data_IF_394251109664
#
_entry.id   IF_394251109664
#
_cell.length_a   1.000
_cell.length_b   1.000
_cell.length_c   1.000
_cell.angle_alpha   90.00
_cell.angle_beta   90.00
_cell.angle_gamma   90.00
#
_symmetry.space_group_name_H-M   'P 1'
#
loop_
_entity.id
_entity.type
_entity.pdbx_description
1 polymer ?
#
# COMPACT_ATOMS: atom_id res chain seq x y z
N UNK A 1 -3.84 24.33 -33.90
CA UNK A 1 -3.40 22.80 -33.41
C UNK A 1 -2.19 22.60 -34.82
N UNK A 2 -1.49 21.92 -34.22
CA UNK A 2 0.07 21.76 -34.72
C UNK A 2 -0.40 20.46 -35.96
N UNK A 3 0.59 20.79 -37.20
CA UNK A 3 0.38 20.83 -38.46
C UNK A 3 0.05 19.21 -38.58
N UNK A 4 1.22 18.53 -37.91
CA UNK A 4 1.02 17.01 -37.39
C UNK A 4 -0.48 16.01 -37.25
N UNK A 5 -0.65 16.39 -36.30
CA UNK A 5 -2.26 16.50 -35.63
C UNK A 5 -2.90 16.71 -37.03
N UNK A 6 -3.18 17.64 -37.80
CA UNK A 6 -3.86 17.73 -38.77
C UNK A 6 -3.74 17.25 -40.04
N UNK A 7 -2.67 16.52 -40.17
CA UNK A 7 -2.11 14.88 -41.16
C UNK A 7 -3.03 13.76 -40.83
N UNK A 8 -2.56 13.49 -39.25
CA UNK A 8 -3.18 12.47 -38.79
C UNK A 8 -4.66 12.28 -38.83
N UNK A 9 -5.31 12.99 -38.83
CA UNK A 9 -6.90 13.32 -38.94
C UNK A 9 -7.33 14.00 -40.44
N UNK A 10 -6.74 13.83 -41.40
CA UNK A 10 -6.59 14.18 -42.72
C UNK A 10 -7.21 13.06 -43.49
N UNK A 11 -7.08 11.78 -42.70
CA UNK A 11 -7.65 10.72 -43.25
C UNK A 11 -8.79 9.86 -42.15
N UNK A 12 -10.01 9.42 -42.55
CA UNK A 12 -10.33 8.14 -42.00
C UNK A 12 -9.65 6.88 -41.10
N UNK A 13 -9.75 6.85 -40.17
CA UNK A 13 -9.20 5.85 -39.60
C UNK A 13 -9.62 4.27 -40.30
N UNK A 14 -8.63 3.77 -40.69
CA UNK A 14 -8.83 2.24 -41.65
C UNK A 14 -7.73 1.62 -41.16
N UNK A 15 -7.99 -0.15 -41.56
CA UNK A 15 -6.93 -0.89 -41.20
C UNK A 15 -6.06 -0.95 -42.46
N UNK A 16 -4.47 -1.30 -41.82
CA UNK A 16 -3.64 -1.41 -42.94
C UNK A 16 -3.95 -1.97 -44.22
N UNK A 17 -3.55 -1.28 -44.79
CA UNK A 17 -3.93 -1.79 -46.89
C UNK A 17 -2.82 -2.74 -47.07
N UNK A 18 -2.75 -3.69 -48.00
CA UNK A 18 -2.39 -4.24 -48.69
C UNK A 18 -2.56 -3.52 -49.85
N UNK A 19 -0.78 -3.38 -51.11
CA UNK A 19 -0.90 -2.85 -52.12
C UNK A 19 -0.69 -4.67 -53.05
N UNK A 20 -0.39 -4.44 -54.21
CA UNK A 20 -0.84 -5.27 -55.35
C UNK A 20 -0.13 -6.59 -55.57
N UNK A 21 1.16 -6.23 -54.78
CA UNK A 21 2.20 -7.28 -54.42
C UNK A 21 1.83 -7.71 -52.90
N UNK A 22 0.88 -7.55 -52.30
CA UNK A 22 0.40 -8.45 -50.61
C UNK A 22 1.23 -7.49 -49.86
N UNK A 23 2.07 -6.72 -50.18
CA UNK A 23 2.96 -5.66 -48.74
C UNK A 23 1.76 -4.90 -48.21
N UNK A 24 2.57 -3.95 -47.29
CA UNK A 24 2.16 -3.17 -46.34
C UNK A 24 1.78 -1.80 -46.95
N UNK A 25 1.14 -1.32 -47.43
CA UNK A 25 1.05 0.22 -47.85
C UNK A 25 0.69 1.33 -46.66
N UNK A 26 1.00 2.12 -45.84
CA UNK A 26 0.80 2.59 -44.69
C UNK A 26 0.68 3.99 -45.36
N UNK A 27 -0.26 4.72 -45.05
CA UNK A 27 -0.50 6.29 -44.54
C UNK A 27 0.15 6.97 -43.35
N UNK A 28 0.10 8.40 -43.91
CA UNK A 28 0.79 9.14 -42.05
C UNK A 28 -0.77 8.99 -41.41
N UNK A 29 -1.99 8.63 -41.29
CA UNK A 29 -3.30 8.89 -41.08
C UNK A 29 -3.18 8.04 -39.44
N UNK A 30 -4.29 7.20 -39.74
CA UNK A 30 -4.87 6.31 -38.53
C UNK A 30 -4.80 5.53 -38.55
N UNK A 31 -4.21 3.85 -38.04
CA UNK A 31 -4.46 2.60 -38.54
C UNK A 31 -4.97 2.15 -37.50
N UNK A 32 -6.31 1.45 -37.63
CA UNK A 32 -7.12 0.89 -36.20
C UNK A 32 -6.59 -0.63 -36.82
N UNK A 33 -6.14 -1.37 -35.70
CA UNK A 33 -5.80 -2.73 -35.37
C UNK A 33 -6.90 -3.86 -34.61
N UNK A 34 -7.12 -4.72 -34.88
CA UNK A 34 -8.58 -5.25 -33.97
C UNK A 34 -7.79 -6.55 -33.56
N UNK A 35 -7.16 -6.88 -32.77
CA UNK A 35 -6.66 -8.34 -32.01
C UNK A 35 -7.62 -8.90 -31.28
N UNK A 36 -8.86 -9.55 -31.96
CA UNK A 36 -9.45 -10.82 -31.26
C UNK A 36 -9.48 -11.89 -32.09
N UNK A 37 -9.21 -13.59 -31.65
CA UNK A 37 -8.92 -14.45 -31.82
C UNK A 37 -9.88 -15.08 -33.02
N UNK A 38 -10.82 -14.21 -33.77
CA UNK A 38 -11.76 -14.57 -34.47
C UNK A 38 -11.59 -13.97 -35.95
N UNK A 39 -10.92 -12.98 -35.43
CA UNK A 39 -10.42 -12.35 -37.45
C UNK A 39 -9.12 -12.31 -37.48
N UNK A 40 -8.53 -13.17 -37.83
CA UNK A 40 -7.53 -13.75 -38.41
C UNK A 40 -6.52 -13.46 -39.89
N UNK A 41 -7.62 -12.49 -40.57
CA UNK A 41 -7.14 -12.49 -41.81
C UNK A 41 -7.07 -11.00 -42.28
N UNK A 42 -6.90 -11.15 -43.91
CA UNK A 42 -6.85 -10.34 -44.76
C UNK A 42 -7.93 -9.81 -45.07
N UNK A 43 -9.33 -8.91 -45.27
CA UNK A 43 -10.60 -8.46 -45.33
C UNK A 43 -10.81 -8.49 -46.62
N UNK A 44 -12.24 -8.97 -47.32
CA UNK A 44 -12.53 -8.93 -48.59
C UNK A 44 -11.90 -7.74 -49.91
N UNK A 45 -11.47 -6.61 -49.07
CA UNK A 45 -11.21 -5.64 -49.48
C UNK A 45 -9.53 -5.49 -49.43
N UNK A 46 -8.63 -6.12 -48.83
CA UNK A 46 -7.74 -6.14 -49.15
C UNK A 46 -7.01 -5.70 -48.35
N UNK A 47 -7.34 -5.46 -46.87
CA UNK A 47 -6.92 -4.80 -45.38
C UNK A 47 -6.64 -6.07 -44.53
N UNK A 48 -5.35 -6.04 -43.82
CA UNK A 48 -4.40 -6.34 -42.47
C UNK A 48 -5.37 -6.20 -41.35
N UNK A 49 -6.02 -6.53 -40.69
CA UNK A 49 -6.31 -6.24 -39.46
C UNK A 49 -5.69 -6.06 -37.95
N UNK A 50 -4.54 -7.20 -38.24
CA UNK A 50 -3.87 -6.84 -36.87
C UNK A 50 -2.98 -5.92 -36.83
N UNK A 51 -1.54 -5.64 -35.87
CA UNK A 51 -0.94 -4.97 -35.77
C UNK A 51 0.47 -5.56 -36.31
N UNK A 52 0.27 -4.53 -37.51
CA UNK A 52 1.80 -5.21 -38.28
C UNK A 52 2.89 -3.33 -38.16
N UNK A 53 3.91 -3.07 -37.73
CA UNK A 53 4.61 -2.00 -38.15
C UNK A 53 5.28 -1.98 -39.37
N UNK A 54 5.80 -0.77 -39.77
CA UNK A 54 6.32 -0.10 -40.97
C UNK A 54 7.81 -0.73 -40.29
N UNK A 55 8.26 -1.05 -41.47
CA UNK A 55 9.84 -1.07 -41.86
C UNK A 55 10.39 0.45 -42.19
N UNK A 56 12.07 0.45 -42.10
CA UNK A 56 12.28 1.76 -42.93
C UNK A 56 12.17 2.00 -44.37
N UNK A 57 11.87 0.97 -45.27
CA UNK A 57 11.28 1.28 -46.42
C UNK A 57 10.15 1.22 -46.96
N UNK A 58 9.14 1.21 -45.92
CA UNK A 58 7.48 1.57 -45.68
C UNK A 58 7.03 2.73 -44.96
N UNK A 59 8.12 3.27 -43.93
CA UNK A 59 7.83 4.59 -42.88
C UNK A 59 7.04 5.55 -44.09
N UNK A 60 5.68 5.59 -43.39
CA UNK A 60 5.52 7.14 -43.94
C UNK A 60 5.85 8.71 -43.01
N UNK A 61 6.00 10.00 -43.67
CA UNK A 61 6.49 10.60 -43.21
C UNK A 61 5.43 11.97 -43.38
N UNK A 62 4.73 12.33 -41.96
CA UNK A 62 4.89 12.11 -40.64
C UNK A 62 4.63 10.64 -40.54
N UNK A 63 5.21 10.19 -39.37
CA UNK A 63 5.16 8.62 -38.82
C UNK A 63 3.32 8.90 -38.50
N UNK A 64 3.01 7.30 -38.66
CA UNK A 64 1.19 7.38 -38.39
C UNK A 64 1.21 6.77 -37.51
N UNK A 65 -0.15 7.18 -36.51
CA UNK A 65 -0.84 6.23 -35.62
C UNK A 65 -1.42 4.88 -35.56
N UNK A 66 -1.35 4.55 -34.53
CA UNK A 66 -1.97 2.80 -34.56
C UNK A 66 -3.02 3.17 -33.23
N UNK A 67 -4.11 2.68 -33.22
CA UNK A 67 -6.01 2.76 -32.54
C UNK A 67 -5.88 1.03 -32.49
N UNK A 68 -5.48 0.30 -31.72
CA UNK A 68 -5.25 -0.95 -30.95
C UNK A 68 -6.48 -1.57 -30.44
N UNK A 69 -7.19 -2.44 -30.24
CA UNK A 69 -8.32 -2.86 -29.85
C UNK A 69 -8.31 -4.62 -29.52
N UNK A 70 -8.15 -4.32 -28.16
CA UNK A 70 -8.28 -5.99 -27.89
C UNK A 70 -8.65 -6.65 -27.14
N UNK A 71 -8.58 -7.92 -27.24
CA UNK A 71 -8.97 -8.34 -26.30
C UNK A 71 -8.51 -8.99 -25.22
N UNK A 72 -8.61 -10.38 -24.21
CA UNK A 72 -7.81 -11.22 -23.24
C UNK A 72 -6.46 -11.91 -23.93
N UNK A 73 -6.78 -11.42 -25.13
CA UNK A 73 -5.10 -12.37 -26.20
C UNK A 73 -4.23 -11.27 -26.07
N UNK A 74 -4.22 -9.94 -26.09
CA UNK A 74 -2.84 -9.17 -26.11
C UNK A 74 -2.51 -8.95 -24.67
N UNK A 75 -2.89 -9.46 -24.03
CA UNK A 75 -2.81 -9.22 -22.58
C UNK A 75 -1.52 -10.07 -21.90
N UNK A 76 -1.11 -11.26 -23.09
CA UNK A 76 0.32 -11.62 -22.72
C UNK A 76 1.26 -11.68 -23.71
N UNK A 77 2.23 -11.50 -23.34
CA UNK A 77 3.39 -11.44 -24.55
C UNK A 77 3.55 -10.59 -25.56
N UNK A 78 3.00 -9.74 -26.32
CA UNK A 78 2.74 -8.56 -26.53
C UNK A 78 3.20 -7.17 -26.22
N UNK A 79 4.31 -6.85 -26.86
CA UNK A 79 5.13 -4.99 -26.58
C UNK A 79 4.33 -4.59 -27.42
N UNK A 80 3.73 -3.53 -26.72
CA UNK A 80 3.52 -2.29 -28.12
C UNK A 80 4.45 -1.00 -27.78
N UNK A 81 5.13 -1.31 -29.20
CA UNK A 81 6.09 0.17 -29.44
C UNK A 81 5.11 1.21 -29.46
N UNK A 82 5.70 2.49 -28.81
CA UNK A 82 5.01 3.93 -28.97
C UNK A 82 3.62 3.96 -28.46
N UNK A 83 3.27 3.12 -27.16
CA UNK A 83 2.32 3.20 -26.31
C UNK A 83 2.51 4.14 -25.47
N UNK A 84 1.37 5.25 -25.79
CA UNK A 84 1.40 6.60 -25.08
C UNK A 84 -0.37 6.68 -24.65
N UNK A 85 -0.89 5.65 -24.68
CA UNK A 85 -2.90 6.01 -24.63
C UNK A 85 -3.17 4.91 -24.50
N UNK A 86 -3.74 4.14 -23.50
CA UNK A 86 -4.53 3.52 -22.93
C UNK A 86 -5.80 3.28 -22.22
N UNK A 87 -6.77 2.73 -22.74
CA UNK A 87 -8.20 2.66 -22.31
C UNK A 87 -8.24 1.24 -21.80
N UNK A 88 -8.49 1.01 -20.29
CA UNK A 88 -8.68 -0.07 -20.08
C UNK A 88 -10.11 -0.42 -19.22
N UNK A 89 -10.91 -0.90 -19.64
CA UNK A 89 -12.21 -1.08 -19.23
C UNK A 89 -12.85 -2.08 -18.51
N UNK A 90 -12.03 -3.27 -18.08
CA UNK A 90 -12.51 -4.19 -17.18
C UNK A 90 -12.15 -4.62 -15.74
N UNK A 91 -12.96 -4.69 -15.12
CA UNK A 91 -12.60 -5.08 -14.15
C UNK A 91 -11.92 -6.32 -13.86
N UNK A 92 -10.67 -6.61 -12.97
CA UNK A 92 -10.19 -7.99 -13.11
C UNK A 92 -9.90 -7.85 -10.90
N UNK A 93 -10.07 -9.21 -10.62
CA UNK A 93 -10.31 -9.98 -9.65
C UNK A 93 -8.90 -10.06 -8.85
N UNK A 94 -8.00 -10.42 -10.15
CA UNK A 94 -6.73 -11.26 -9.41
C UNK A 94 -5.23 -10.49 -10.03
N UNK A 95 -4.99 -10.37 -8.43
CA UNK A 95 -3.39 -9.59 -8.47
C UNK A 95 -2.38 -9.70 -10.08
N UNK A 96 -2.32 -11.01 -9.99
CA UNK A 96 -0.87 -11.69 -10.89
C UNK A 96 -1.93 -11.49 -12.29
N UNK A 97 -3.10 -10.57 -12.84
CA UNK A 97 -3.39 -10.47 -13.78
C UNK A 97 -3.22 -8.98 -13.67
N UNK A 98 -3.56 -8.51 -12.93
CA UNK A 98 -3.20 -7.04 -12.79
C UNK A 98 -2.18 -6.13 -12.93
N UNK A 99 -1.01 -7.45 -12.24
CA UNK A 99 0.56 -6.98 -12.31
C UNK A 99 0.71 -7.12 -13.88
N UNK A 100 0.31 -7.88 -14.77
CA UNK A 100 0.57 -8.39 -16.20
C UNK A 100 -0.17 -7.19 -16.79
N UNK A 101 -1.13 -7.15 -16.43
CA UNK A 101 -1.66 -5.79 -17.14
C UNK A 101 -0.99 -4.53 -17.16
N UNK A 102 -0.19 -4.40 -15.62
CA UNK A 102 0.67 -2.89 -15.54
C UNK A 102 1.60 -2.57 -17.05
N UNK A 103 2.24 -3.94 -17.63
CA UNK A 103 2.51 -3.57 -18.94
C UNK A 103 1.64 -2.68 -19.79
N UNK A 104 0.57 -2.26 -19.89
CA UNK A 104 0.00 -1.49 -20.45
C UNK A 104 -0.06 -0.13 -20.23
N UNK A 105 0.89 0.57 -19.47
CA UNK A 105 1.19 1.63 -19.25
C UNK A 105 2.15 2.73 -19.83
N UNK A 106 2.90 1.58 -21.04
CA UNK A 106 3.36 2.40 -21.90
C UNK A 106 5.04 2.58 -21.35
N UNK A 107 5.46 2.14 -20.07
CA UNK A 107 6.77 2.64 -19.43
C UNK A 107 7.67 2.75 -20.00
N UNK A 108 7.99 3.60 -21.33
CA UNK A 108 9.82 3.43 -21.48
C UNK A 108 10.76 4.44 -21.27
N UNK A 109 11.65 4.75 -20.66
CA UNK A 109 12.82 5.60 -20.81
C UNK A 109 12.74 6.44 -21.59
N UNK A 110 12.82 7.83 -21.40
CA UNK A 110 13.15 9.00 -22.07
C UNK A 110 11.78 10.05 -22.48
N UNK A 111 10.19 8.97 -22.48
CA UNK A 111 9.25 9.22 -22.52
C UNK A 111 8.05 9.50 -21.22
N UNK A 112 8.38 9.30 -20.36
CA UNK A 112 7.67 8.85 -18.76
C UNK A 112 6.82 10.14 -18.93
N UNK A 113 6.67 11.39 -19.11
CA UNK A 113 5.45 12.24 -19.05
C UNK A 113 4.61 11.64 -20.41
N UNK A 114 4.53 11.05 -21.34
CA UNK A 114 3.66 11.17 -22.34
C UNK A 114 2.57 9.97 -22.10
N UNK A 115 2.90 9.12 -21.12
CA UNK A 115 1.52 7.80 -20.95
C UNK A 115 0.50 8.67 -20.19
N UNK A 116 -0.78 7.55 -20.89
CA UNK A 116 -1.98 8.11 -20.49
C UNK A 116 -2.73 7.35 -20.52
N UNK A 117 -3.26 6.99 -18.87
CA UNK A 117 -4.30 5.30 -18.33
C UNK A 117 -5.55 5.94 -18.13
N UNK A 118 -7.04 5.31 -19.16
CA UNK A 118 -8.24 5.95 -18.59
C UNK A 118 -8.20 4.50 -17.98
N UNK A 119 -8.64 4.41 -16.91
CA UNK A 119 -9.38 3.15 -16.02
C UNK A 119 -10.31 3.59 -15.05
N UNK A 120 -11.09 2.76 -14.64
CA UNK A 120 -12.02 3.03 -13.37
C UNK A 120 -11.75 2.86 -12.43
N UNK A 121 -12.44 3.47 -11.54
CA UNK A 121 -11.70 4.60 -9.82
C UNK A 121 -11.63 2.67 -9.48
N UNK A 122 -12.23 1.79 -9.84
CA UNK A 122 -11.85 0.27 -8.64
C UNK A 122 -10.46 0.02 -9.30
N UNK A 123 -10.50 0.50 -10.71
CA UNK A 123 -9.11 -0.70 -11.07
C UNK A 123 -7.92 0.50 -10.41
N UNK A 124 -8.30 1.83 -10.39
CA UNK A 124 -6.73 2.67 -10.16
C UNK A 124 -6.66 2.24 -8.45
N UNK A 125 -7.57 1.95 -7.74
CA UNK A 125 -7.23 1.56 -5.97
C UNK A 125 -6.68 0.09 -6.25
N UNK A 126 -7.27 -0.45 -6.88
CA UNK A 126 -6.37 -1.87 -6.91
C UNK A 126 -4.72 -1.89 -6.99
N UNK A 127 -4.26 -1.12 -8.27
CA UNK A 127 -2.77 -0.73 -9.06
C UNK A 127 -2.19 -0.02 -7.09
N UNK A 128 -3.24 1.04 -6.70
CA UNK A 128 -2.27 1.55 -5.80
C UNK A 128 -1.98 0.45 -4.54
N UNK A 129 -2.86 -0.17 -4.54
CA UNK A 129 -2.59 -1.17 -3.24
C UNK A 129 -1.80 -2.31 -3.80
N UNK A 130 -2.17 -2.54 -5.05
CA UNK A 130 -0.50 -3.83 -5.28
C UNK A 130 0.37 -3.22 -5.63
N UNK A 131 0.60 -1.73 -6.19
CA UNK A 131 1.63 -0.92 -5.92
C UNK A 131 2.93 -1.08 -4.32
N UNK A 132 1.55 -0.40 -3.76
CA UNK A 132 1.88 -0.68 -2.03
C UNK A 132 2.13 -2.02 -1.68
N UNK A 133 1.86 -3.08 -1.88
CA UNK A 133 2.24 -4.74 -1.49
C UNK A 133 3.76 -4.53 -1.70
N UNK A 134 4.09 -4.24 -3.43
CA UNK A 134 5.25 -4.56 -3.91
C UNK A 134 6.33 -4.07 -3.45
N UNK A 135 6.12 -2.64 -3.01
CA UNK A 135 6.57 -1.79 -2.17
C UNK A 135 7.13 -2.30 -0.98
N UNK A 136 6.01 -2.74 -0.18
CA UNK A 136 6.41 -3.21 1.37
C UNK A 136 7.41 -4.59 0.71
N UNK A 137 6.74 -5.65 0.25
CA UNK A 137 8.18 -6.33 -0.67
C UNK A 137 8.95 -6.33 -0.35
N UNK A 138 9.51 -5.27 -1.26
CA UNK A 138 11.16 -4.90 -1.45
C UNK A 138 11.53 -4.36 -0.32
N UNK A 139 10.61 -3.53 0.72
CA UNK A 139 11.29 -2.75 1.87
C UNK A 139 11.53 -4.01 2.61
N UNK A 140 11.32 -5.46 2.96
CA UNK A 140 11.05 -7.04 3.51
C UNK A 140 12.39 -7.20 2.71
N UNK A 141 12.77 -7.12 1.19
CA UNK A 141 13.58 -7.95 0.85
C UNK A 141 14.87 -7.27 1.47
N UNK A 142 15.01 -5.50 1.48
CA UNK A 142 16.25 -5.10 1.58
C UNK A 142 16.42 -5.07 3.25
N UNK A 143 15.64 -5.19 4.22
CA UNK A 143 15.56 -5.71 5.31
C UNK A 143 16.58 -7.03 5.70
N UNK A 144 15.90 -8.31 5.05
CA UNK A 144 16.50 -9.22 5.11
C UNK A 144 17.95 -8.92 4.76
N UNK A 145 18.76 -8.41 3.45
CA UNK A 145 19.88 -8.29 3.33
C UNK A 145 20.78 -8.13 3.85
N UNK A 146 19.77 -6.92 4.70
CA UNK A 146 20.86 -6.10 5.65
C UNK A 146 20.95 -6.89 7.31
N UNK A 147 19.66 -7.34 6.92
CA UNK A 147 19.96 -8.07 8.88
C UNK A 147 20.36 -9.61 8.58
N UNK A 148 20.96 -9.52 7.19
CA UNK A 148 21.70 -11.06 6.93
C UNK A 148 21.02 -12.32 6.59
N UNK A 149 19.72 -12.75 6.88
CA UNK A 149 18.85 -13.57 6.43
C UNK A 149 19.07 -14.28 5.47
N UNK A 150 19.07 -15.52 5.60
CA UNK A 150 19.42 -16.49 4.28
C UNK A 150 18.05 -16.27 3.34
N UNK A 151 17.35 -16.37 2.13
CA UNK A 151 16.34 -16.47 1.27
C UNK A 151 16.02 -17.98 1.90
N UNK A 152 16.38 -18.83 2.46
CA UNK A 152 15.77 -20.49 2.31
C UNK A 152 15.00 -20.38 3.55
N UNK A 153 15.99 -19.32 4.53
CA UNK A 153 14.70 -19.45 5.72
C UNK A 153 13.87 -18.42 5.71
N UNK A 154 13.82 -17.27 4.79
CA UNK A 154 12.51 -16.70 4.28
C UNK A 154 11.88 -16.84 3.23
N UNK A 155 11.32 -17.76 2.87
CA UNK A 155 9.97 -17.85 1.62
C UNK A 155 9.67 -16.33 1.52
N UNK A 156 9.56 -15.80 0.88
CA UNK A 156 8.75 -14.46 0.32
C UNK A 156 7.15 -14.67 0.79
N UNK A 157 7.12 -14.23 2.06
CA UNK A 157 5.51 -13.92 2.61
C UNK A 157 4.71 -13.37 2.10
N UNK A 158 3.78 -13.82 1.28
CA UNK A 158 2.69 -12.77 0.64
C UNK A 158 1.99 -12.54 1.54
N UNK A 159 2.10 -11.68 2.54
CA UNK A 159 0.91 -10.97 3.30
C UNK A 159 -0.50 -11.56 2.90
N UNK A 160 -1.12 -12.50 3.63
CA UNK A 160 -2.67 -12.62 3.74
C UNK A 160 -3.00 -11.47 4.73
N UNK A 161 -2.52 -9.87 4.02
CA UNK A 161 -3.45 -9.01 4.38
C UNK A 161 -4.40 -9.16 4.32
N UNK A 162 -5.15 -8.71 5.50
CA UNK A 162 -6.83 -8.61 5.62
C UNK A 162 -7.69 -8.20 4.07
N UNK A 163 -7.23 -6.97 3.33
CA UNK A 163 -7.60 -6.64 2.36
C UNK A 163 -7.01 -7.14 0.87
N UNK A 164 -7.07 -8.60 1.07
CA UNK A 164 -7.17 -9.78 0.07
C UNK A 164 -8.59 -10.61 -0.22
N UNK A 165 -9.13 -10.23 0.73
CA UNK A 165 -10.55 -10.45 0.13
C UNK A 165 -10.99 -9.54 -1.17
N UNK A 166 -10.42 -8.63 -1.51
CA UNK A 166 -10.70 -7.39 -2.72
C UNK A 166 -9.42 -8.33 -4.11
N UNK A 167 -8.98 -8.54 -4.14
CA UNK A 167 -7.77 -9.07 -4.97
C UNK A 167 -7.03 -10.43 -4.50
N UNK A 168 -7.66 -11.81 -5.38
CA UNK A 168 -6.81 -12.75 -5.14
C UNK A 168 -5.76 -12.38 -5.75
N UNK A 169 -4.83 -13.11 -4.68
CA UNK A 169 -3.19 -13.45 -5.02
C UNK A 169 -2.49 -14.10 -5.70
N UNK A 170 -3.32 -15.28 -5.78
CA UNK A 170 -2.79 -16.34 -7.45
C UNK A 170 -3.90 -17.11 -7.57
N UNK A 171 -4.59 -17.66 -8.63
CA UNK A 171 -5.64 -18.79 -8.83
C UNK A 171 -5.13 -19.66 -7.99
N UNK A 172 -6.79 -20.55 -7.69
CA UNK A 172 -6.46 -21.68 -6.57
C UNK A 172 -5.87 -23.04 -7.55
N UNK A 173 -5.47 -23.02 -8.40
CA UNK A 173 -5.13 -24.24 -9.04
C UNK A 173 -3.36 -24.25 -9.39
N UNK A 174 -2.79 -23.01 -8.85
CA UNK A 174 -1.35 -22.32 -8.82
C UNK A 174 -1.20 -22.55 -7.12
N UNK A 175 -1.65 -22.81 -6.00
CA UNK A 175 -1.69 -22.74 -4.79
C UNK A 175 -1.53 -24.21 -4.37
N UNK A 176 -0.69 -25.46 -5.25
CA UNK A 176 -0.88 -26.56 -4.64
C UNK A 176 0.17 -26.46 -3.55
N UNK A 177 1.30 -25.38 -3.99
CA UNK A 177 2.64 -25.83 -3.31
C UNK A 177 2.91 -24.48 -1.99
N UNK A 178 1.39 -23.82 -2.38
CA UNK A 178 1.64 -23.04 -1.23
C UNK A 178 1.09 -23.47 0.08
N UNK A 179 1.98 -23.66 1.04
CA UNK A 179 1.21 -23.87 2.57
C UNK A 179 0.48 -23.00 2.67
N UNK A 180 -0.62 -23.05 3.09
CA UNK A 180 -1.13 -21.59 4.11
C UNK A 180 -0.59 -21.66 5.54
N UNK A 181 0.29 -20.71 5.14
CA UNK A 181 0.94 -20.15 6.88
C UNK A 181 -0.02 -19.28 7.37
N UNK A 182 -0.08 -18.98 8.65
CA UNK A 182 -1.14 -18.72 9.55
C UNK A 182 -0.49 -17.12 9.52
N UNK A 183 -1.80 -16.81 10.43
CA UNK A 183 -1.16 -14.90 10.16
C UNK A 183 -0.05 -14.61 11.28
N UNK A 184 0.66 -13.76 10.47
CA UNK A 184 2.48 -13.47 11.45
C UNK A 184 2.53 -11.88 11.25
N UNK A 185 2.55 -11.26 12.08
CA UNK A 185 2.31 -9.87 12.23
C UNK A 185 4.04 -9.50 12.44
N UNK A 186 5.17 -10.18 12.05
CA UNK A 186 6.64 -10.37 12.60
C UNK A 186 6.78 -9.01 11.37
N UNK A 187 7.65 -7.83 11.77
CA UNK A 187 7.85 -7.15 10.99
C UNK A 187 6.66 -6.04 10.63
N UNK A 188 5.71 -5.81 10.61
CA UNK A 188 4.32 -4.98 10.41
C UNK A 188 4.51 -4.03 11.04
N UNK A 189 4.58 -2.55 10.57
CA UNK A 189 4.20 -1.35 11.09
C UNK A 189 2.57 -1.00 10.34
N UNK A 190 1.80 -1.64 11.55
CA UNK A 190 0.29 -0.60 11.38
C UNK A 190 0.25 0.51 11.63
N UNK A 191 -0.82 1.01 11.09
CA UNK A 191 -0.71 2.55 11.65
C UNK A 191 -2.84 2.37 11.62
N UNK A 192 -3.28 3.38 12.38
CA UNK A 192 -4.77 3.64 12.10
C UNK A 192 -4.69 5.46 11.04
N UNK A 193 -5.73 5.05 9.76
CA UNK A 193 -5.70 6.45 8.94
C UNK A 193 -7.40 6.17 8.53
N UNK A 194 -7.75 5.64 9.08
CA UNK A 194 -9.34 5.23 8.80
C UNK A 194 -10.15 5.99 10.21
N UNK A 195 -10.52 6.99 10.64
CA UNK A 195 -11.76 7.48 11.53
C UNK A 195 -13.08 7.74 11.39
N UNK A 196 -14.18 7.21 12.08
CA UNK A 196 -15.84 7.37 12.09
C UNK A 196 -15.60 8.76 12.70
N UNK A 197 -16.27 9.78 11.76
CA UNK A 197 -16.28 11.15 12.43
C UNK A 197 -18.04 11.64 13.46
N UNK A 198 -17.51 10.61 14.28
CA UNK A 198 -18.76 10.12 15.62
C UNK A 198 -18.40 10.70 16.88
N UNK A 199 -18.98 11.70 17.20
CA UNK A 199 -18.81 12.41 18.88
C UNK A 199 -18.78 11.04 19.87
N UNK A 200 -19.33 10.42 19.65
CA UNK A 200 -18.94 9.30 20.70
C UNK A 200 -17.92 8.33 20.69
N UNK A 201 -17.98 8.14 19.22
CA UNK A 201 -16.52 6.81 19.34
C UNK A 201 -15.30 7.84 19.19
N UNK A 202 -14.77 9.30 18.86
CA UNK A 202 -14.11 9.94 19.16
C UNK A 202 -13.47 10.40 20.57
N UNK A 203 -14.77 10.81 20.84
CA UNK A 203 -14.55 10.64 22.92
C UNK A 203 -14.55 9.60 23.66
N UNK A 204 -15.27 8.59 23.06
CA UNK A 204 -14.51 6.83 24.00
C UNK A 204 -13.25 6.73 23.76
N UNK A 205 -12.59 6.89 22.75
CA UNK A 205 -11.10 6.91 22.22
C UNK A 205 -9.89 7.40 22.84
N UNK A 206 -10.94 8.84 22.81
CA UNK A 206 -9.98 9.72 23.84
C UNK A 206 -10.03 9.02 25.79
N UNK A 207 -10.89 8.84 25.92
CA UNK A 207 -10.95 8.49 27.39
C UNK A 207 -10.57 7.35 27.54
N UNK A 208 -10.31 6.29 26.68
CA UNK A 208 -9.68 4.87 26.91
C UNK A 208 -8.43 5.61 27.00
N UNK A 209 -7.52 5.94 25.99
CA UNK A 209 -6.36 6.81 26.02
C UNK A 209 -6.05 7.11 27.25
N UNK A 210 -7.04 7.93 28.00
CA UNK A 210 -6.17 8.93 29.39
C UNK A 210 -6.22 7.48 30.11
N UNK A 211 -7.07 6.87 30.07
CA UNK A 211 -6.98 5.47 31.24
C UNK A 211 -6.21 4.74 30.86
N UNK A 212 -5.27 4.38 29.80
CA UNK A 212 -4.23 3.95 29.50
C UNK A 212 -3.14 4.37 29.45
N UNK A 213 -2.73 5.62 29.55
CA UNK A 213 -1.61 6.50 29.56
C UNK A 213 -1.67 6.69 31.61
N UNK A 214 -2.54 6.82 31.82
CA UNK A 214 -2.42 6.77 33.62
C UNK A 214 -2.35 5.83 33.96
N UNK A 215 -2.48 4.21 33.44
CA UNK A 215 -2.27 2.93 33.79
C UNK A 215 -1.24 2.75 33.31
N UNK A 216 0.18 4.14 33.15
CA UNK A 216 1.48 3.07 32.54
C UNK A 216 2.46 4.06 33.48
N UNK A 217 1.74 5.03 34.65
CA UNK A 217 2.73 5.24 35.89
C UNK A 217 2.97 6.99 34.68
N UNK A 218 4.03 7.01 35.60
CA UNK A 218 5.26 8.42 35.21
C UNK A 218 6.22 8.18 33.96
N UNK A 219 6.16 8.70 32.92
CA UNK A 219 6.93 8.34 31.70
C UNK A 219 8.46 8.34 32.56
N UNK A 220 9.50 7.82 31.45
CA UNK A 220 10.31 8.11 31.66
C UNK A 220 11.18 9.30 32.12
N UNK A 221 12.42 9.51 32.65
CA UNK A 221 12.84 10.89 32.65
C UNK A 221 13.57 11.50 31.52
N UNK A 222 13.21 12.55 31.26
CA UNK A 222 13.74 12.92 29.38
C UNK A 222 14.93 13.24 29.84
N UNK A 223 15.73 11.69 28.92
CA UNK A 223 17.25 12.51 28.37
C UNK A 223 17.37 13.20 27.31
N UNK A 224 18.26 13.69 27.46
CA UNK A 224 18.35 14.88 25.96
C UNK A 224 19.20 14.09 25.18
N UNK A 225 19.24 12.59 25.32
CA UNK A 225 20.25 12.00 24.27
C UNK A 225 19.62 11.95 22.58
N UNK A 226 18.20 11.79 22.98
CA UNK A 226 17.84 11.75 21.22
C UNK A 226 16.99 12.99 21.06
N UNK A 227 17.45 13.78 19.92
CA UNK A 227 16.72 14.76 19.77
C UNK A 227 15.11 14.50 18.82
N UNK A 228 15.09 12.99 18.69
CA UNK A 228 13.63 12.85 18.55
C UNK A 228 12.49 12.43 19.12
N UNK A 229 13.44 12.49 20.75
CA UNK A 229 12.21 12.31 22.19
C UNK A 229 11.76 13.62 22.65
N UNK A 230 12.09 14.76 21.47
CA UNK A 230 12.12 15.82 22.50
C UNK A 230 10.39 16.46 22.60
N UNK A 231 9.56 16.02 21.93
CA UNK A 231 8.23 16.22 22.13
C UNK A 231 7.31 15.08 22.53
N UNK A 232 7.91 14.00 22.82
CA UNK A 232 7.45 13.09 23.44
C UNK A 232 7.30 12.37 25.11
N UNK A 233 6.62 11.53 25.73
CA UNK A 233 6.59 10.92 26.60
C UNK A 233 7.16 9.59 26.36
N UNK A 234 7.69 8.91 26.96
CA UNK A 234 8.31 7.68 26.83
C UNK A 234 8.31 6.51 27.87
N UNK A 235 7.77 5.54 27.74
CA UNK A 235 7.50 4.37 28.90
C UNK A 235 8.01 3.19 28.11
N UNK A 236 9.14 2.39 29.04
CA UNK A 236 10.10 0.82 28.54
C UNK A 236 9.37 0.18 29.55
N UNK A 237 9.62 -0.79 29.05
CA UNK A 237 9.48 -2.27 29.53
C UNK A 237 8.05 -2.16 29.91
N UNK A 238 7.30 -1.69 29.40
CA UNK A 238 5.44 -1.90 29.22
C UNK A 238 4.90 -3.45 29.04
N UNK A 239 4.55 -4.03 29.67
CA UNK A 239 3.73 -5.10 30.33
C UNK A 239 2.51 -5.66 28.84
N UNK A 240 2.67 -6.45 27.98
CA UNK A 240 1.64 -6.47 27.27
C UNK A 240 0.10 -6.34 27.43
N UNK A 241 -0.22 -7.12 28.96
CA UNK A 241 -1.17 -7.16 29.58
C UNK A 241 -1.87 -5.67 29.70
N UNK A 242 -1.09 -4.51 29.88
CA UNK A 242 -1.69 -2.97 29.45
C UNK A 242 -2.08 -2.68 27.77
N UNK A 243 -0.84 -2.97 27.34
CA UNK A 243 -1.64 -3.06 25.99
C UNK A 243 -2.38 -3.76 25.45
N UNK A 244 -2.77 -4.75 25.63
CA UNK A 244 -4.16 -5.93 25.56
C UNK A 244 -5.30 -5.03 25.92
N UNK A 245 -5.53 -4.47 27.33
CA UNK A 245 -6.62 -3.74 27.43
C UNK A 245 -6.96 -2.78 26.49
N UNK A 246 -5.70 -1.76 26.52
CA UNK A 246 -6.38 -0.55 25.55
C UNK A 246 -6.68 -1.34 24.42
N UNK A 247 -6.25 -2.19 23.28
CA UNK A 247 -6.21 -2.40 21.90
C UNK A 247 -7.61 -2.87 21.77
N UNK A 248 -8.77 -3.58 23.18
CA UNK A 248 -9.68 -4.33 23.31
C UNK A 248 -10.42 -3.03 23.41
N UNK A 249 -10.26 -1.96 23.99
CA UNK A 249 -11.46 -1.09 24.22
C UNK A 249 -11.53 -0.21 23.36
N UNK A 250 -10.28 0.28 22.66
CA UNK A 250 -10.19 1.01 21.41
C UNK A 250 -11.19 0.67 19.98
N UNK A 251 -11.85 1.93 19.93
CA UNK A 251 -12.63 1.59 18.74
C UNK A 251 -12.14 2.07 17.76
N UNK A 252 -11.74 1.06 16.76
CA UNK A 252 -11.24 0.85 15.19
C UNK A 252 -12.24 1.05 14.12
N UNK A 253 -12.30 1.96 13.33
CA UNK A 253 -12.79 1.92 11.98
C UNK A 253 -12.92 0.51 11.56
N UNK A 254 -14.32 -0.35 10.73
CA UNK A 254 -14.28 -1.29 10.58
C UNK A 254 -13.41 -1.43 9.16
N UNK A 255 -13.34 -0.19 8.47
CA UNK A 255 -12.57 -0.47 7.04
C UNK A 255 -11.01 -0.41 7.16
N UNK A 256 -10.47 -1.06 8.60
CA UNK A 256 -8.77 -0.52 8.59
C UNK A 256 -8.30 -2.17 8.20
N UNK A 257 -7.84 -2.86 7.33
CA UNK A 257 -7.98 -3.87 7.64
C UNK A 257 -7.20 -4.81 8.67
N UNK A 258 -5.80 -4.16 9.13
CA UNK A 258 -5.11 -5.25 10.54
C UNK A 258 -5.83 -5.29 12.00
N UNK A 259 -6.28 -3.95 11.96
CA UNK A 259 -7.18 -3.45 13.07
C UNK A 259 -8.84 -3.83 13.02
N UNK A 260 -9.26 -4.54 12.01
CA UNK A 260 -10.49 -4.61 12.14
C UNK A 260 -10.71 -6.00 12.53
N UNK A 261 -9.69 -6.50 12.53
CA UNK A 261 -9.68 -8.30 13.50
C UNK A 261 -8.42 -8.06 14.46
N UNK A 262 -8.86 -6.91 15.58
CA UNK A 262 -7.73 -6.72 16.29
C UNK A 262 -7.57 -7.96 17.47
N UNK A 263 -8.81 -8.63 17.71
CA UNK A 263 -8.72 -10.41 18.35
C UNK A 263 -7.49 -11.19 18.27
N UNK A 264 -7.47 -11.41 16.78
CA UNK A 264 -6.80 -11.96 15.91
C UNK A 264 -5.14 -11.45 16.28
N UNK A 265 -4.74 -10.59 16.38
CA UNK A 265 -3.21 -9.97 16.15
C UNK A 265 -3.17 -9.90 17.81
N UNK A 266 -4.01 -9.43 18.94
CA UNK A 266 -3.79 -9.99 19.62
C UNK A 266 -3.66 -11.08 20.52
N UNK A 267 -4.48 -12.03 19.83
CA UNK A 267 -3.79 -13.36 20.20
C UNK A 267 -2.63 -14.04 19.54
N UNK A 268 -2.52 -13.67 17.95
CA UNK A 268 -0.93 -14.10 17.87
C UNK A 268 0.25 -12.98 19.02
N UNK A 269 -0.11 -11.92 19.06
CA UNK A 269 0.99 -11.37 19.84
C UNK A 269 1.01 -12.52 21.49
N UNK A 270 0.00 -12.46 22.14
CA UNK A 270 0.27 -13.47 23.08
C UNK A 270 1.09 -14.74 23.32
N UNK A 271 0.59 -15.21 21.61
CA UNK A 271 1.17 -16.58 21.50
C UNK A 271 3.14 -16.25 21.38
N UNK A 272 3.24 -15.57 20.57
CA UNK A 272 5.08 -15.68 20.35
C UNK A 272 5.69 -14.80 21.33
N UNK A 273 5.13 -13.65 22.13
CA UNK A 273 5.36 -13.18 23.82
C UNK A 273 5.45 -14.95 24.37
N UNK A 274 4.77 -15.36 24.75
CA UNK A 274 4.59 -16.74 25.40
C UNK A 274 5.72 -17.59 24.92
N UNK A 275 6.25 -17.41 23.42
CA UNK A 275 7.13 -18.07 23.32
C UNK A 275 8.86 -17.37 23.06
N UNK A 276 8.42 -16.11 24.18
CA UNK A 276 10.05 -15.50 24.45
C UNK A 276 10.44 -14.53 23.06
N UNK A 277 9.56 -14.67 21.83
CA UNK A 277 9.69 -14.12 20.97
C UNK A 277 9.74 -12.56 21.07
N UNK A 278 8.54 -11.89 21.63
CA UNK A 278 8.86 -11.01 21.92
C UNK A 278 8.95 -10.31 23.34
N UNK A 279 9.89 -9.34 23.33
CA UNK A 279 9.78 -8.24 25.21
C UNK A 279 8.57 -7.75 25.08
N UNK A 280 8.35 -6.84 26.25
CA UNK A 280 7.69 -5.90 26.63
C UNK A 280 7.94 -4.63 25.99
N UNK A 281 6.79 -3.79 26.13
CA UNK A 281 6.62 -2.97 24.92
C UNK A 281 6.97 -1.37 25.29
N UNK A 282 7.91 -0.75 24.39
CA UNK A 282 7.75 0.63 24.50
C UNK A 282 6.44 1.15 23.79
N UNK A 283 5.90 2.26 25.06
CA UNK A 283 4.58 3.00 24.50
C UNK A 283 5.61 4.67 24.24
N UNK A 284 5.19 5.21 23.40
CA UNK A 284 5.53 6.72 23.30
C UNK A 284 3.96 7.14 22.87
N UNK A 285 3.69 8.21 23.54
CA UNK A 285 3.10 9.57 23.70
C UNK A 285 3.82 10.70 22.65
N UNK A 286 3.09 11.05 21.08
CA UNK A 286 3.97 11.30 20.25
C UNK A 286 3.43 12.88 20.30
N UNK A 287 4.27 13.89 20.56
CA UNK A 287 3.67 15.43 20.55
C UNK A 287 4.34 16.00 19.25
N UNK A 288 3.89 17.36 19.12
CA UNK A 288 4.67 18.00 18.05
C UNK A 288 5.57 19.61 18.46
N UNK A 289 6.73 19.77 17.96
CA UNK A 289 7.24 21.24 18.21
C UNK A 289 5.86 22.65 18.09
N UNK A 290 5.31 22.32 17.23
CA UNK A 290 4.01 23.40 17.42
C UNK A 290 3.08 22.65 17.49
N UNK A 291 2.04 23.63 18.06
CA UNK A 291 0.37 23.07 17.86
C UNK A 291 -0.32 23.27 19.17
N UNK A 292 -1.83 23.23 19.11
CA UNK A 292 -2.61 22.91 20.17
C UNK A 292 -2.18 22.24 21.23
N UNK A 293 -2.62 22.46 22.64
CA UNK A 293 -2.12 21.40 23.49
C UNK A 293 -3.49 20.53 23.99
N UNK A 294 -2.96 19.16 24.02
CA UNK A 294 -3.80 17.90 24.93
C UNK A 294 -2.90 18.17 26.08
N UNK A 295 -3.95 18.19 27.62
CA UNK A 295 -3.25 18.00 28.98
C UNK A 295 -3.26 16.21 29.00
N UNK A 296 -2.57 15.87 29.03
CA UNK A 296 -2.95 14.56 29.28
C UNK A 296 -2.62 14.03 30.73
N UNK A 297 -2.94 12.85 30.76
CA UNK A 297 -2.73 12.11 32.61
C UNK A 297 -0.94 12.72 33.19
N UNK A 298 -0.61 12.88 31.85
CA UNK A 298 1.40 12.99 32.30
C UNK A 298 2.25 14.23 32.39
N UNK A 299 0.67 15.26 31.53
CA UNK A 299 1.35 16.58 31.47
C UNK A 299 0.71 16.75 30.03
N UNK A 300 1.02 17.84 29.59
CA UNK A 300 1.15 18.32 28.28
C UNK A 300 1.49 18.40 27.33
N UNK A 301 0.97 17.92 26.48
CA UNK A 301 1.56 16.94 25.10
C UNK A 301 0.89 18.34 24.24
N UNK A 302 1.73 18.18 22.82
CA UNK A 302 1.10 19.42 21.41
C UNK A 302 0.69 18.09 20.40
N UNK A 303 -0.27 18.68 20.27
CA UNK A 303 -1.28 17.90 19.36
C UNK A 303 -0.56 17.92 17.70
N UNK A 304 -1.31 17.31 17.05
CA UNK A 304 -0.45 16.50 15.37
C UNK A 304 -1.25 16.98 14.18
N UNK A 305 -0.96 18.11 13.74
CA UNK A 305 -1.59 18.56 12.46
C UNK A 305 -1.56 17.59 11.61
N UNK A 306 -3.09 16.84 11.07
CA UNK A 306 -3.57 15.92 9.94
C UNK A 306 -4.51 16.49 9.42
N UNK A 307 -4.81 16.89 7.99
CA UNK A 307 -5.16 16.70 6.73
C UNK A 307 -6.85 15.37 6.55
N UNK A 308 -7.83 15.85 5.89
CA UNK A 308 -8.06 14.37 5.00
C UNK A 308 -8.07 14.71 3.52
N UNK A 309 -8.17 13.45 3.37
CA UNK A 309 -8.56 13.51 1.66
C UNK A 309 -9.53 13.87 1.65
N UNK A 310 -9.96 14.30 0.64
CA UNK A 310 -11.09 15.03 -0.18
C UNK A 310 -12.17 13.43 -0.84
N UNK A 311 -13.51 13.78 0.53
CA UNK A 311 -14.27 12.89 -0.52
C UNK A 311 -14.51 12.89 -1.66
N UNK A 312 -14.46 11.24 -2.30
CA UNK A 312 -15.32 11.32 -3.30
C UNK A 312 -16.75 11.24 -3.86
N UNK A 313 -17.47 10.75 -2.91
CA UNK A 313 -18.54 10.63 -2.50
C UNK A 313 -19.28 11.20 -1.38
N UNK A 314 -20.36 12.45 -1.17
CA UNK A 314 -20.82 13.20 0.15
C UNK A 314 -21.33 12.49 1.19
N UNK A 315 -21.86 10.95 1.37
CA UNK A 315 -22.34 9.75 2.42
C UNK A 315 -21.06 9.26 3.14
N UNK A 316 -19.77 9.87 2.67
CA UNK A 316 -18.93 8.87 3.85
C UNK A 316 -18.58 10.05 5.00
N UNK A 317 -19.07 9.65 6.33
CA UNK A 317 -18.64 10.08 7.61
C UNK A 317 -17.69 9.31 8.06
N UNK A 318 -16.54 8.93 7.64
CA UNK A 318 -15.35 8.32 7.86
C UNK A 318 -14.13 9.63 7.24
N UNK A 319 -13.29 9.73 8.10
CA UNK A 319 -12.20 10.39 7.87
C UNK A 319 -11.12 9.72 7.46
N UNK A 320 -10.77 10.18 6.29
CA UNK A 320 -9.20 9.17 5.75
C UNK A 320 -8.24 10.29 5.89
N UNK A 321 -7.08 10.32 6.60
CA UNK A 321 -5.99 10.99 6.77
C UNK A 321 -4.40 10.10 6.17
N UNK A 322 -4.85 9.32 5.36
CA UNK A 322 -3.83 9.15 4.44
C UNK A 322 -2.47 8.74 5.05
N UNK A 323 -2.24 9.04 5.95
CA UNK A 323 -0.43 8.32 6.62
C UNK A 323 -0.71 8.98 8.21
N UNK A 324 -0.22 8.82 9.25
CA UNK A 324 -0.30 9.05 10.47
C UNK A 324 1.09 9.08 10.60
N UNK A 325 2.05 8.28 10.69
CA UNK A 325 3.01 8.05 11.52
C UNK A 325 4.29 9.02 10.92
N UNK A 326 4.83 9.54 11.68
CA UNK A 326 6.18 10.62 11.41
C UNK A 326 7.63 9.14 11.39
N UNK A 327 8.06 8.82 10.09
CA UNK A 327 8.63 7.48 10.46
C UNK A 327 10.28 7.99 11.50
N UNK A 328 10.48 9.60 12.51
CA UNK A 328 11.21 10.03 12.98
C UNK A 328 10.80 9.60 14.33
N UNK A 329 9.58 9.29 14.67
CA UNK A 329 8.76 8.67 15.89
C UNK A 329 9.16 7.41 16.01
N UNK A 330 9.33 6.39 15.16
CA UNK A 330 9.89 5.19 15.19
C UNK A 330 11.25 4.80 16.12
N UNK A 331 12.17 6.03 15.87
CA UNK A 331 13.56 5.87 16.68
C UNK A 331 13.62 6.90 17.99
N UNK A 332 12.25 7.63 18.12
CA UNK A 332 12.22 8.14 19.75
C UNK A 332 12.71 7.27 20.75
N UNK A 333 12.64 5.65 21.13
CA UNK A 333 12.57 4.98 21.97
C UNK A 333 13.94 4.59 21.85
N UNK A 334 14.58 5.13 21.16
CA UNK A 334 16.25 4.72 21.07
C UNK A 334 17.04 5.51 22.29
N UNK A 335 17.31 4.91 23.38
CA UNK A 335 18.65 5.19 24.06
C UNK A 335 19.79 5.50 23.69
N UNK A 336 20.43 6.81 23.67
CA UNK A 336 21.54 7.18 22.75
C UNK A 336 22.59 6.79 23.68
N UNK A 337 22.69 6.74 25.36
CA UNK A 337 23.13 6.25 26.36
C UNK A 337 23.65 5.21 25.91
N UNK A 338 25.38 5.29 26.26
CA UNK A 338 26.19 3.79 26.16
C UNK A 338 25.89 3.32 24.62
N UNK A 339 25.48 3.63 23.60
CA UNK A 339 25.28 3.31 22.26
C UNK A 339 26.25 3.30 21.48
N UNK A 340 26.65 2.22 20.47
CA UNK A 340 27.94 2.46 19.63
C UNK A 340 27.76 3.47 18.73
N UNK A 341 29.19 4.50 18.61
CA UNK A 341 28.81 5.64 17.81
C UNK A 341 28.18 5.83 16.09
N UNK A 342 28.59 4.87 15.80
CA UNK A 342 27.93 4.28 14.35
C UNK A 342 26.45 4.59 15.24
N UNK A 343 25.44 3.80 15.72
CA UNK A 343 23.61 4.01 15.83
C UNK A 343 23.67 5.81 16.22
N UNK A 344 24.18 6.10 17.39
CA UNK A 344 24.38 7.55 17.51
C UNK A 344 24.54 8.46 16.61
N UNK A 345 25.47 8.05 15.29
CA UNK A 345 25.42 9.04 13.76
C UNK A 345 24.15 8.61 13.42
N UNK A 346 24.13 7.21 12.81
CA UNK A 346 22.56 7.21 12.04
C UNK A 346 21.21 7.85 12.88
N UNK A 347 20.91 7.76 14.14
CA UNK A 347 20.29 8.82 14.46
C UNK A 347 20.14 9.95 14.39
N UNK A 348 21.21 10.44 14.93
CA UNK A 348 21.32 12.27 14.20
C UNK A 348 21.29 12.56 12.78
N UNK A 349 21.61 11.69 12.06
CA UNK A 349 21.34 11.74 10.36
C UNK A 349 20.45 10.76 9.55
N UNK A 350 19.61 10.70 10.42
CA UNK A 350 18.31 9.84 10.13
C UNK A 350 17.94 9.88 8.84
N UNK A 351 17.44 8.98 8.28
CA UNK A 351 16.82 8.75 7.25
C UNK A 351 15.95 7.75 7.59
N UNK A 352 14.81 7.85 6.92
CA UNK A 352 13.28 7.25 7.25
C UNK A 352 13.10 5.94 6.41
N UNK A 353 14.06 5.79 5.54
CA UNK A 353 14.10 4.05 5.05
C UNK A 353 14.55 2.84 5.72
N UNK A 354 15.86 4.02 6.68
CA UNK A 354 16.44 3.12 7.57
C UNK A 354 15.95 2.71 9.22
N UNK A 355 14.48 3.67 9.89
CA UNK A 355 14.14 3.77 11.16
C UNK A 355 14.04 2.58 11.78
N UNK A 356 13.79 1.35 10.95
CA UNK A 356 13.77 -0.33 11.46
C UNK A 356 14.81 -0.87 11.96
N UNK A 357 15.97 -0.71 11.21
CA UNK A 357 17.04 -0.84 11.03
C UNK A 357 18.08 -0.27 12.50
N UNK A 358 17.98 1.08 12.60
CA UNK A 358 18.71 1.59 13.52
C UNK A 358 17.94 1.16 14.72
N UNK A 359 16.67 0.79 14.67
CA UNK A 359 15.88 0.36 16.12
C UNK A 359 16.34 -1.15 16.59
N UNK A 360 16.98 -1.62 15.73
CA UNK A 360 16.92 -3.16 15.26
C UNK A 360 19.09 -3.40 15.76
N UNK A 361 19.59 -2.42 15.57
CA UNK A 361 21.11 -1.94 15.45
C UNK A 361 21.04 -1.49 16.90
N UNK A 362 19.96 -0.58 17.83
CA UNK A 362 20.04 -0.28 18.82
C UNK A 362 19.75 -1.16 19.96
N UNK A 363 19.53 -2.47 19.32
CA UNK A 363 19.08 -4.18 20.50
C UNK A 363 17.52 -3.75 20.36
N UNK A 364 16.80 -3.37 20.07
CA UNK A 364 15.22 -3.43 20.24
C UNK A 364 14.78 -3.97 18.86
N UNK A 365 15.02 -5.33 18.49
CA UNK A 365 14.73 -6.03 17.36
C UNK A 365 13.71 -7.10 18.17
N UNK A 366 13.99 -7.04 19.00
CA UNK A 366 12.58 -8.46 20.09
C UNK A 366 11.18 -7.48 20.80
N UNK A 367 11.36 -6.08 21.14
CA UNK A 367 11.20 -4.98 21.44
C UNK A 367 9.87 -4.45 20.65
N UNK A 368 8.48 -4.54 21.20
CA UNK A 368 7.35 -4.37 20.16
C UNK A 368 7.77 -2.61 20.10
N UNK A 369 6.71 -1.76 19.58
CA UNK A 369 6.05 -0.45 19.44
C UNK A 369 4.92 0.23 19.80
N UNK A 370 3.96 1.01 20.03
CA UNK A 370 2.87 1.38 20.41
C UNK A 370 3.01 3.13 20.24
N UNK A 371 3.52 3.61 19.15
CA UNK A 371 3.38 5.20 19.71
C UNK A 371 1.76 5.78 19.09
N UNK A 372 1.05 6.69 20.11
CA UNK A 372 -0.16 7.48 20.06
C UNK A 372 -0.04 8.91 20.13
N UNK A 373 -0.96 9.29 19.08
CA UNK A 373 -0.92 10.70 18.48
C UNK A 373 -2.38 11.32 19.01
N UNK A 374 -2.41 12.40 19.20
CA UNK A 374 -3.77 13.50 19.40
C UNK A 374 -3.32 13.88 18.15
N UNK A 375 -4.78 14.11 17.40
CA UNK A 375 -4.80 14.73 15.94
C UNK A 375 -5.54 15.69 16.38
N UNK A 376 -5.15 17.13 15.93
CA UNK A 376 -6.05 18.53 16.05
C UNK A 376 -7.32 18.38 15.33
N UNK A 377 -8.36 18.34 15.83
CA UNK A 377 -9.50 18.20 15.23
C UNK A 377 -9.66 19.53 13.99
N UNK A 378 -9.25 21.03 14.28
CA UNK A 378 -8.90 22.13 13.40
C UNK A 378 -8.33 21.90 12.81
N UNK A 379 -6.95 21.12 12.09
CA UNK A 379 -5.98 21.57 11.10
C UNK A 379 -6.34 21.60 10.37
N UNK A 380 -5.73 22.71 9.81
CA UNK A 380 -5.92 23.30 8.02
C UNK A 380 -4.79 22.86 7.01
N UNK A 381 -6.16 22.30 5.89
CA UNK A 381 -5.32 21.93 4.96
C UNK A 381 -4.13 23.60 4.38
N UNK A 382 -3.31 22.89 3.50
CA UNK A 382 -2.32 23.86 2.48
C UNK A 382 -3.46 24.62 1.61
N UNK A 383 -3.79 26.00 1.04
CA UNK A 383 -4.88 26.49 0.36
C UNK A 383 -4.39 25.82 -1.06
N UNK A 384 -5.60 25.71 -1.92
CA UNK A 384 -4.85 24.99 -3.02
C UNK A 384 -4.87 23.56 -3.36
N UNK A 385 -4.81 22.83 -2.11
CA UNK A 385 -4.92 21.24 -2.99
C UNK A 385 -5.94 20.65 -3.11
N UNK A 386 -5.96 19.95 -4.14
CA UNK A 386 -6.64 19.38 -5.41
C UNK A 386 -7.30 17.93 -4.67
N UNK A 387 -6.32 17.55 -3.78
CA UNK A 387 -6.39 16.29 -3.24
C UNK A 387 -6.86 15.85 -1.71
N UNK A 388 -6.46 17.52 -0.97
CA UNK A 388 -7.03 16.93 0.64
C UNK A 388 -7.91 18.57 1.00
N UNK A 389 -8.24 18.43 2.28
CA UNK A 389 -9.21 19.66 2.77
C UNK A 389 -9.00 19.68 4.40
N UNK A 390 -9.21 20.50 5.12
CA UNK A 390 -9.16 20.77 6.72
C UNK A 390 -9.51 19.30 7.20
N UNK A 391 -9.07 19.32 8.79
CA UNK A 391 -9.74 18.30 9.09
C UNK A 391 -11.05 18.10 9.60
N UNK A 392 -11.44 18.86 9.81
CA UNK A 392 -12.65 19.54 10.51
C UNK A 392 -13.48 18.47 11.33
N UNK A 393 -12.82 17.90 12.16
CA UNK A 393 -13.44 16.53 12.46
C UNK A 393 -14.02 17.06 13.98
N UNK A 394 -15.35 15.86 14.29
CA UNK A 394 -16.15 16.82 15.36
C UNK A 394 -15.26 16.48 16.46
N UNK A 395 -14.63 15.50 16.84
CA UNK A 395 -13.32 16.03 17.86
C UNK A 395 -12.50 15.45 17.84
N UNK A 396 -11.38 15.41 18.75
CA UNK A 396 -9.92 15.18 18.50
C UNK A 396 -9.46 13.88 18.24
N UNK A 397 -8.78 13.75 17.49
CA UNK A 397 -8.85 11.98 17.38
C UNK A 397 -7.56 11.45 17.94
N UNK A 398 -7.99 10.20 18.63
CA UNK A 398 -6.36 9.34 18.63
C UNK A 398 -6.31 8.53 17.94
N UNK A 399 -5.21 8.47 17.03
CA UNK A 399 -4.70 7.76 16.13
C UNK A 399 -3.32 6.90 16.55
N UNK A 400 -3.23 5.69 16.47
CA UNK A 400 -2.62 5.11 16.96
C UNK A 400 -1.18 4.05 15.46
N UNK A 401 -0.33 4.09 16.20
CA UNK A 401 0.83 3.38 15.06
C UNK A 401 1.57 2.32 15.94
N UNK A 402 1.78 0.45 15.53
CA UNK A 402 2.01 -0.51 16.44
C UNK A 402 3.29 -0.98 15.27
N UNK A 403 4.31 -0.86 15.73
CA UNK A 403 5.62 -1.74 15.20
C UNK A 403 5.61 -2.72 15.96
N UNK A 404 5.95 -3.86 15.03
CA UNK A 404 6.10 -5.24 15.89
C UNK A 404 7.68 -5.91 14.74
N UNK A 405 8.54 -6.21 15.37
CA UNK A 405 9.84 -6.22 14.87
C UNK A 405 9.73 -7.75 14.55
N UNK A 406 11.01 -7.76 13.55
CA UNK A 406 11.11 -8.96 12.39
C UNK A 406 11.82 -10.24 13.59
N UNK A 407 12.36 -9.85 14.54
CA UNK A 407 13.05 -10.40 15.41
C UNK A 407 14.86 -10.38 15.00
N UNK A 408 15.35 -10.79 15.76
CA UNK A 408 16.82 -10.60 16.12
C UNK A 408 17.89 -11.29 14.62
N UNK A 409 18.61 -10.34 14.24
CA UNK A 409 19.62 -11.20 13.22
C UNK A 409 20.26 -12.82 13.31
N UNK A 410 20.23 -13.14 12.58
CA UNK A 410 20.43 -14.76 12.20
C UNK A 410 19.51 -15.42 13.04
N UNK A 411 18.39 -15.33 13.35
CA UNK A 411 17.20 -16.11 14.10
C UNK A 411 16.02 -16.37 12.93
N UNK A 412 15.58 -17.66 13.51
CA UNK A 412 14.34 -18.00 12.52
C UNK A 412 13.24 -17.88 13.31
N UNK A 413 12.42 -16.19 12.99
CA UNK A 413 11.27 -16.27 13.91
C UNK A 413 9.79 -16.36 13.27
N UNK A 414 10.34 -17.82 13.13
CA UNK A 414 8.68 -18.39 11.73
C UNK A 414 7.71 -18.14 13.26
N UNK A 415 6.46 -17.94 13.74
CA UNK A 415 5.78 -18.43 14.60
C UNK A 415 4.67 -18.13 13.95
N UNK A 416 4.21 -19.66 13.77
CA UNK A 416 2.61 -20.36 13.17
C UNK A 416 1.37 -20.23 13.96
N UNK A 417 0.34 -19.83 14.15
CA UNK A 417 -0.77 -20.34 14.96
C UNK A 417 -1.76 -20.50 13.76
N UNK A 418 -2.55 -21.56 13.76
CA UNK A 418 -3.11 -22.40 13.05
C UNK A 418 -4.89 -21.98 13.86
N UNK A 419 -5.77 -21.33 12.66
CA UNK A 419 -7.16 -21.54 12.95
C UNK A 419 -8.04 -21.71 11.61
N UNK A 420 -9.05 -22.82 12.00
CA UNK A 420 -9.91 -23.23 10.65
C UNK A 420 -10.72 -22.58 10.70
N UNK A 421 -10.66 -22.24 9.34
CA UNK A 421 -12.19 -21.52 8.50
C UNK A 421 -12.91 -22.31 8.30
N UNK A 422 -14.40 -22.33 9.13
CA UNK A 422 -15.55 -22.75 8.50
C UNK A 422 -16.11 -21.34 6.99
N UNK A 423 -15.10 -22.52 5.74
CA UNK A 423 -15.97 -22.38 4.57
C UNK A 423 -17.48 -22.43 4.31
N UNK A 424 -18.29 -21.24 4.35
CA UNK A 424 -19.73 -20.72 3.88
C UNK A 424 -19.77 -19.32 4.60
N UNK A 425 -19.75 -17.94 3.21
CA UNK A 425 -21.24 -18.06 2.61
C UNK A 425 -20.42 -17.71 1.27
N UNK A 426 -21.33 -17.68 0.26
CA UNK A 426 -22.72 -17.59 -0.71
C UNK A 426 -22.43 -18.29 -1.84
N UNK A 427 -24.03 -19.25 -1.97
CA UNK A 427 -24.53 -19.60 -2.69
C UNK A 427 -25.03 -18.47 -3.88
N UNK A 428 -24.70 -18.32 -4.87
CA UNK A 428 -25.44 -17.66 -5.97
C UNK A 428 -25.31 -18.23 -7.17
N UNK A 429 -26.49 -19.06 -7.34
CA UNK A 429 -26.43 -19.67 -8.51
C UNK A 429 -26.17 -18.48 -10.00
N UNK A 430 -24.70 -18.72 -10.48
CA UNK A 430 -24.51 -17.44 -11.64
C UNK A 430 -24.31 -17.97 -12.53
N UNK A 431 -25.54 -19.09 -13.00
CA UNK A 431 -24.82 -19.78 -14.52
C UNK A 431 -23.54 -19.70 -14.72
N UNK A 432 -23.55 -20.93 -14.97
CA UNK A 432 -22.42 -21.49 -15.77
C UNK A 432 -23.08 -22.58 -16.97
N UNK A 433 -23.17 -21.03 -18.26
CA UNK A 433 -23.49 -21.27 -19.66
C UNK A 433 -21.61 -21.60 -19.81
N UNK A 434 -21.55 -22.61 -20.18
CA UNK A 434 -21.73 -23.82 -21.19
C UNK A 434 -21.68 -23.50 -22.56
N UNK A 435 -19.96 -23.87 -22.85
CA UNK A 435 -19.64 -23.81 -24.07
C UNK A 435 -18.35 -25.27 -23.74
N UNK A 436 -18.72 -26.43 -23.74
CA UNK A 436 -17.98 -27.49 -24.50
C UNK A 436 -17.98 -27.34 -25.93
N UNK A 437 -16.96 -27.07 -26.35
CA UNK A 437 -17.22 -27.59 -27.92
C UNK A 437 -15.32 -28.45 -28.35
N UNK A 438 -15.12 -29.24 -28.67
CA UNK A 438 -13.97 -29.81 -29.23
C UNK A 438 -12.76 -29.09 -29.84
#
# INVERSE_FOLDING_TARGET
MRKEITILLSKEPTNIPLDEDDEFAYHEGIHMCIDNCKNNGITDDGMYVRLAYPTADNMPTPAPAFIVVGGATLSRGLTIEGLISTFFLRSVSQADTLMQMGRWFGYRKGYELLPRLWITSKTNDQFKFLAALDQELRDEIHEMDTLGKSPANYGPRVKNTPKASFIRITAKNRMQSAQATDMDFSGSFNQTYLFDNDVAVLKHNIVETEKFIASLGQPEERKECNQHAENSFIWRNVEFSLVKKYLEEYKFNSRLGVFNDIASVIAWIEKISAEGKLENWNIILAGKGSGSVWNSPVGPVKKVSRTRKKLKNESDTVINIGVLRDPKDIIADIDLEGQPQEIVSKVKDFKSKYAKEIRSLAGLDSTPQLIVYVIDKDSKAVKGSDTREDLNSVEDIVGICMNIPGGKRGTDYTATVSIHMQNNPFDDEGDLEGTNEN
#
